data_IF_638875563298
#
_entry.id   IF_638875563298
#
_cell.length_a   1.000
_cell.length_b   1.000
_cell.length_c   1.000
_cell.angle_alpha   90.00
_cell.angle_beta   90.00
_cell.angle_gamma   90.00
#
_symmetry.space_group_name_H-M   'P 1'
#
loop_
_entity.id
_entity.type
_entity.pdbx_description
1 polymer ?
#
# COMPACT_ATOMS: atom_id res chain seq x y z
N UNK A 1 13.64 73.11 2.15
CA UNK A 1 12.87 72.88 0.79
C UNK A 1 12.80 71.09 1.18
N UNK A 2 13.62 70.29 2.29
CA UNK A 2 13.50 68.91 2.08
C UNK A 2 12.45 68.53 3.30
N UNK A 3 12.50 69.60 4.03
CA UNK A 3 11.86 68.40 5.84
C UNK A 3 10.12 68.15 5.34
N UNK A 4 9.62 69.23 4.38
CA UNK A 4 8.11 69.48 4.14
C UNK A 4 7.74 68.50 2.78
N UNK A 5 8.41 67.75 1.98
CA UNK A 5 8.87 67.00 1.08
C UNK A 5 8.53 65.55 1.50
N UNK A 6 8.82 65.18 2.59
CA UNK A 6 8.65 64.06 3.79
C UNK A 6 7.57 63.78 4.06
N UNK A 7 7.03 64.92 4.42
CA UNK A 7 5.66 64.91 5.29
C UNK A 7 4.80 64.82 3.79
N UNK A 8 4.39 64.93 3.25
CA UNK A 8 3.74 64.83 1.99
C UNK A 8 3.57 63.01 1.11
N UNK A 9 4.63 62.72 1.67
CA UNK A 9 4.51 61.06 0.87
C UNK A 9 4.18 59.83 1.90
N UNK A 10 4.16 60.32 3.55
CA UNK A 10 2.95 59.62 4.20
C UNK A 10 1.89 59.92 4.37
N UNK A 11 0.87 60.72 3.52
CA UNK A 11 -0.44 60.56 3.25
C UNK A 11 -0.68 59.78 2.13
N UNK A 12 0.04 58.93 1.74
CA UNK A 12 -0.55 58.32 0.12
C UNK A 12 -1.64 57.00 1.18
N UNK A 13 -2.72 57.14 0.54
CA UNK A 13 -4.03 56.49 1.34
C UNK A 13 -3.76 55.36 0.77
N UNK A 14 -3.41 54.25 1.49
CA UNK A 14 -3.21 52.88 1.75
C UNK A 14 -4.89 52.42 0.76
N UNK A 15 -4.89 52.36 -0.33
CA UNK A 15 -5.77 52.10 -1.24
C UNK A 15 -5.72 50.27 -0.74
N UNK A 16 -6.62 50.15 -0.14
CA UNK A 16 -7.14 48.76 0.18
C UNK A 16 -7.89 48.21 -0.69
N UNK A 17 -7.38 47.45 -1.76
CA UNK A 17 -8.44 46.57 -2.41
C UNK A 17 -9.47 45.82 -1.54
N UNK A 18 -10.44 45.95 -1.57
CA UNK A 18 -11.42 45.23 -0.49
C UNK A 18 -11.38 44.18 -1.64
N UNK A 19 -10.91 42.78 -1.47
CA UNK A 19 -10.93 41.71 -2.44
C UNK A 19 -12.77 41.20 -2.73
N UNK A 20 -13.92 41.50 -3.63
CA UNK A 20 -14.80 41.27 -3.69
C UNK A 20 -14.57 39.51 -3.73
N UNK A 21 -15.18 38.92 -2.69
CA UNK A 21 -15.68 37.35 -2.75
C UNK A 21 -17.01 37.44 -2.67
N UNK A 22 -17.29 36.32 -3.13
CA UNK A 22 -19.03 35.83 -3.42
C UNK A 22 -18.47 34.44 -2.50
N UNK A 23 -20.14 34.22 -1.79
CA UNK A 23 -20.14 32.92 -1.02
C UNK A 23 -20.82 31.66 -2.24
N UNK A 24 -20.11 30.67 -2.48
CA UNK A 24 -20.84 29.45 -2.85
C UNK A 24 -20.95 28.64 -1.15
N UNK A 25 -22.51 28.60 -1.56
CA UNK A 25 -22.60 27.85 -0.39
C UNK A 25 -24.26 26.71 -0.29
N UNK A 26 -24.74 25.64 0.57
CA UNK A 26 -25.67 25.05 0.34
C UNK A 26 -25.30 23.77 1.08
N UNK A 27 -26.67 23.18 1.15
CA UNK A 27 -26.64 21.89 1.68
C UNK A 27 -26.36 20.45 1.06
N UNK A 28 -25.74 19.36 1.56
CA UNK A 28 -25.87 18.06 1.14
C UNK A 28 -26.32 17.13 1.79
N UNK A 29 -27.22 16.29 1.05
CA UNK A 29 -27.74 14.89 1.57
C UNK A 29 -27.36 13.72 0.48
N UNK A 30 -27.86 13.09 1.54
CA UNK A 30 -27.96 11.42 0.71
C UNK A 30 -29.37 11.28 -0.06
N UNK A 31 -29.94 10.14 -0.73
CA UNK A 31 -30.59 9.72 -1.87
C UNK A 31 -31.72 9.72 -0.84
N UNK A 32 -31.41 9.53 0.31
CA UNK A 32 -33.17 8.99 1.62
C UNK A 32 -33.58 10.64 2.10
N UNK A 33 -32.66 11.38 1.43
CA UNK A 33 -32.79 13.10 2.12
C UNK A 33 -32.32 13.31 3.31
N UNK A 34 -31.50 12.61 3.88
CA UNK A 34 -30.76 13.10 5.36
C UNK A 34 -29.66 13.63 4.94
N UNK A 35 -29.15 14.58 5.89
CA UNK A 35 -28.15 15.56 5.77
C UNK A 35 -26.87 14.94 6.15
N UNK A 36 -26.53 15.31 5.09
CA UNK A 36 -24.52 14.56 5.49
C UNK A 36 -23.38 15.63 5.79
N UNK A 37 -23.40 15.26 7.56
CA UNK A 37 -21.93 16.17 8.14
C UNK A 37 -20.54 15.16 7.85
N UNK A 38 -19.63 16.43 7.51
CA UNK A 38 -18.32 15.59 7.10
C UNK A 38 -18.50 15.53 6.15
N UNK A 39 -18.96 15.78 4.80
CA UNK A 39 -18.48 15.85 3.21
C UNK A 39 -17.38 17.32 3.10
N UNK A 40 -16.53 16.43 2.35
CA UNK A 40 -15.21 17.31 1.88
C UNK A 40 -15.60 17.88 0.68
N UNK A 41 -15.40 19.35 0.92
CA UNK A 41 -15.74 20.63 -0.43
C UNK A 41 -14.71 20.87 -0.88
N UNK A 42 -14.10 20.74 -1.55
CA UNK A 42 -12.26 20.80 -2.12
C UNK A 42 -12.29 21.52 -3.63
N UNK A 43 -11.54 22.86 -3.62
CA UNK A 43 -11.35 23.04 -5.04
C UNK A 43 -10.20 22.44 -5.78
N UNK A 44 -10.57 22.07 -6.86
CA UNK A 44 -9.28 21.35 -7.75
C UNK A 44 -8.03 22.29 -8.04
N UNK A 45 -7.05 21.71 -7.85
CA UNK A 45 -6.19 22.61 -8.00
C UNK A 45 -5.43 23.82 -7.19
N UNK A 46 -6.17 23.90 -6.32
CA UNK A 46 -6.33 24.12 -4.85
C UNK A 46 -5.59 23.71 -3.36
N UNK A 47 -5.29 24.10 -2.70
CA UNK A 47 -5.39 23.77 -1.06
C UNK A 47 -6.66 24.09 -0.07
N UNK A 48 -7.33 25.13 -0.43
CA UNK A 48 -8.79 25.32 0.09
C UNK A 48 -9.52 24.13 0.01
N UNK A 49 -10.27 23.68 1.13
CA UNK A 49 -11.15 23.04 1.55
C UNK A 49 -12.27 23.45 2.32
N UNK A 50 -13.32 22.66 2.68
CA UNK A 50 -14.12 23.26 3.62
C UNK A 50 -14.83 21.71 3.94
N UNK A 51 -16.02 21.63 4.63
CA UNK A 51 -16.01 20.28 5.30
C UNK A 51 -17.73 21.18 5.71
N UNK A 52 -18.65 20.09 5.53
CA UNK A 52 -20.20 20.34 6.23
C UNK A 52 -20.00 20.46 7.69
N UNK A 53 -21.03 21.32 8.21
CA UNK A 53 -21.49 21.00 9.80
C UNK A 53 -22.79 20.14 10.08
N UNK A 54 -23.26 19.81 11.03
CA UNK A 54 -24.08 18.96 11.83
C UNK A 54 -25.16 19.18 10.49
N UNK A 55 -25.66 20.26 10.52
CA UNK A 55 -27.07 20.44 8.91
C UNK A 55 -26.71 20.25 8.00
N UNK A 56 -25.21 19.19 7.64
CA UNK A 56 -24.82 19.33 6.04
C UNK A 56 -24.70 20.30 5.70
N UNK A 57 -24.31 21.92 5.79
CA UNK A 57 -24.77 22.85 5.61
C UNK A 57 -22.79 23.29 4.99
N UNK A 58 -22.40 24.14 3.56
CA UNK A 58 -20.91 24.61 3.76
C UNK A 58 -21.27 25.23 3.32
N UNK A 59 -19.87 26.24 3.12
CA UNK A 59 -19.86 27.88 2.84
C UNK A 59 -18.57 27.73 2.56
N UNK A 60 -18.15 28.88 1.21
CA UNK A 60 -16.67 28.51 1.28
C UNK A 60 -16.89 29.85 -0.10
N UNK A 61 -15.65 31.00 0.48
CA UNK A 61 -16.05 32.28 -0.33
C UNK A 61 -14.61 32.48 -1.27
N UNK A 62 -15.67 32.61 -2.38
CA UNK A 62 -14.23 32.42 -4.04
C UNK A 62 -14.71 34.10 -4.51
N UNK A 63 -13.06 34.32 -5.17
CA UNK A 63 -13.37 35.41 -6.05
C UNK A 63 -13.77 34.77 -7.44
N UNK A 64 -14.26 36.20 -8.04
CA UNK A 64 -14.82 35.38 -9.37
C UNK A 64 -14.38 34.59 -10.39
N UNK A 65 -14.17 33.73 -10.93
CA UNK A 65 -13.71 32.85 -11.79
C UNK A 65 -14.60 31.70 -12.02
N UNK A 66 -13.75 30.96 -12.66
CA UNK A 66 -14.63 29.31 -13.17
C UNK A 66 -13.31 28.41 -11.88
N UNK A 67 -14.53 27.58 -10.94
CA UNK A 67 -14.17 26.81 -10.15
C UNK A 67 -14.54 25.04 -10.30
N UNK A 68 -14.07 24.04 -10.25
CA UNK A 68 -14.18 22.71 -10.21
C UNK A 68 -14.49 22.61 -8.76
N UNK A 69 -15.49 22.39 -8.10
CA UNK A 69 -16.07 21.59 -6.64
C UNK A 69 -15.88 20.42 -6.78
N UNK A 70 -14.74 19.91 -6.05
CA UNK A 70 -14.62 18.21 -5.47
C UNK A 70 -15.75 18.17 -4.17
N UNK A 71 -16.43 17.11 -4.36
CA UNK A 71 -17.48 17.17 -2.90
C UNK A 71 -17.17 15.04 -3.12
N UNK A 72 -16.39 14.65 -1.57
CA UNK A 72 -16.13 13.82 -0.93
C UNK A 72 -16.51 13.20 0.15
N UNK A 73 -16.88 12.21 0.54
CA UNK A 73 -17.78 11.56 1.41
C UNK A 73 -17.30 10.17 1.43
N UNK A 74 -16.82 9.36 3.01
CA UNK A 74 -16.75 8.15 3.09
C UNK A 74 -17.99 7.43 2.83
N UNK A 75 -17.96 6.18 1.55
CA UNK A 75 -19.10 5.51 1.37
C UNK A 75 -19.62 6.16 0.25
N UNK A 76 -19.38 7.33 -0.40
CA UNK A 76 -20.44 7.87 -1.10
C UNK A 76 -19.37 8.12 -2.38
N UNK A 77 -20.09 8.12 -3.74
CA UNK A 77 -18.92 8.54 -5.13
C UNK A 77 -19.07 10.23 -5.02
N UNK A 78 -17.31 10.29 -5.03
CA UNK A 78 -17.45 11.68 -5.37
C UNK A 78 -17.93 12.40 -6.53
N UNK A 79 -18.42 13.95 -6.38
CA UNK A 79 -18.85 14.63 -8.07
C UNK A 79 -18.04 15.88 -8.08
N UNK A 80 -17.62 15.90 -9.02
CA UNK A 80 -17.06 16.77 -9.63
C UNK A 80 -18.20 18.41 -10.12
N UNK A 81 -18.19 19.11 -9.81
CA UNK A 81 -19.09 20.41 -9.95
C UNK A 81 -18.60 21.32 -10.09
N UNK A 82 -18.67 22.07 -11.81
CA UNK A 82 -18.19 23.08 -12.21
C UNK A 82 -18.70 24.12 -11.62
N UNK A 83 -18.53 25.53 -11.41
CA UNK A 83 -19.28 26.73 -10.63
C UNK A 83 -18.87 27.78 -11.10
N UNK A 84 -19.34 28.42 -12.35
CA UNK A 84 -19.08 30.02 -12.18
C UNK A 84 -18.89 31.14 -11.45
N UNK A 85 -18.08 31.42 -10.73
CA UNK A 85 -18.47 32.96 -9.87
C UNK A 85 -18.46 33.85 -10.45
N UNK A 86 -19.54 35.27 -10.72
CA UNK A 86 -19.55 36.13 -11.66
C UNK A 86 -19.13 37.49 -10.22
N UNK A 87 -20.92 37.62 -10.06
CA UNK A 87 -20.86 38.79 -9.32
C UNK A 87 -22.06 38.79 -8.17
N UNK A 88 -22.81 37.35 -7.60
CA UNK A 88 -23.46 37.05 -7.00
C UNK A 88 -22.97 35.85 -6.12
N UNK A 89 -23.67 35.36 -4.87
CA UNK A 89 -23.43 34.11 -3.85
C UNK A 89 -24.14 33.41 -4.66
N UNK A 90 -23.50 32.26 -4.34
CA UNK A 90 -24.23 30.94 -5.11
C UNK A 90 -24.78 29.89 -4.39
N UNK A 91 -26.24 29.39 -4.04
CA UNK A 91 -26.51 28.12 -3.74
C UNK A 91 -26.50 26.76 -4.56
N UNK A 92 -25.28 25.95 -4.04
CA UNK A 92 -25.24 24.90 -4.68
C UNK A 92 -25.53 23.69 -3.90
N UNK A 93 -26.68 23.25 -3.42
CA UNK A 93 -27.29 22.19 -2.72
C UNK A 93 -27.13 20.09 -3.81
N UNK A 94 -26.74 19.31 -3.41
CA UNK A 94 -26.21 18.28 -3.82
C UNK A 94 -26.98 17.19 -3.20
N UNK A 95 -26.62 16.38 -3.83
CA UNK A 95 -27.46 15.03 -3.29
C UNK A 95 -26.22 14.18 -3.76
N UNK A 96 -25.55 13.15 -2.73
CA UNK A 96 -24.89 12.51 -2.80
C UNK A 96 -25.28 11.02 -2.84
N UNK A 97 -24.60 9.94 -4.19
CA UNK A 97 -25.14 9.06 -4.44
C UNK A 97 -24.50 8.09 -3.26
N UNK A 98 -25.02 6.64 -2.31
CA UNK A 98 -24.02 5.76 -2.42
C UNK A 98 -23.21 5.05 -3.17
N UNK A 99 -21.87 4.98 -3.14
CA UNK A 99 -20.90 4.27 -3.38
C UNK A 99 -21.10 2.64 -3.35
N UNK A 100 -21.85 2.02 -4.14
CA UNK A 100 -21.86 0.74 -4.14
C UNK A 100 -21.13 0.11 -4.96
N UNK A 101 -20.14 0.62 -4.95
CA UNK A 101 -18.91 0.07 -5.17
C UNK A 101 -18.41 -0.61 -3.83
N UNK A 102 -19.51 -1.35 -2.82
CA UNK A 102 -19.56 -2.64 -2.58
C UNK A 102 -17.67 -2.54 -2.95
N UNK A 103 -16.52 -2.86 -1.99
CA UNK A 103 -15.16 -3.57 -2.67
C UNK A 103 -16.33 -5.02 -3.21
N UNK A 104 -15.14 -4.90 -4.90
CA UNK A 104 -15.54 -5.94 -4.79
C UNK A 104 -14.87 -7.04 -4.62
N UNK A 105 -15.74 -7.47 -3.28
CA UNK A 105 -14.87 -9.00 -2.52
C UNK A 105 -14.59 -9.55 -3.53
N UNK A 106 -13.64 -10.04 -4.10
CA UNK A 106 -13.07 -11.21 -5.32
C UNK A 106 -13.44 -12.30 -4.85
N UNK A 107 -15.67 -12.84 -4.60
CA UNK A 107 -15.63 -13.76 -4.25
C UNK A 107 -15.78 -14.58 -5.71
N UNK A 108 -15.40 -14.47 -6.63
CA UNK A 108 -14.53 -15.67 -7.63
C UNK A 108 -13.67 -16.23 -7.03
N UNK A 109 -12.61 -15.59 -6.58
CA UNK A 109 -11.35 -16.19 -6.25
C UNK A 109 -11.90 -17.18 -5.28
N UNK A 110 -12.52 -16.79 -4.10
CA UNK A 110 -13.29 -17.40 -2.67
C UNK A 110 -13.64 -19.22 -3.29
N UNK A 111 -14.34 -19.24 -4.33
CA UNK A 111 -15.11 -20.19 -4.77
C UNK A 111 -13.74 -21.28 -5.12
N UNK A 112 -13.00 -21.30 -6.11
CA UNK A 112 -11.49 -21.74 -6.42
C UNK A 112 -10.74 -21.87 -5.07
N UNK A 113 -10.51 -20.85 -4.24
CA UNK A 113 -9.85 -21.02 -3.63
C UNK A 113 -10.18 -22.42 -1.95
N UNK A 114 -11.62 -22.23 -2.09
CA UNK A 114 -12.41 -23.49 -0.98
C UNK A 114 -12.44 -24.28 -1.97
N UNK A 115 -12.41 -25.09 -3.07
CA UNK A 115 -12.00 -26.39 -3.97
C UNK A 115 -10.89 -26.85 -3.84
N UNK A 116 -9.58 -25.95 -3.73
CA UNK A 116 -8.63 -26.07 -3.73
C UNK A 116 -7.77 -26.17 -2.08
N UNK A 117 -8.48 -26.10 -1.59
CA UNK A 117 -8.07 -26.05 -0.07
C UNK A 117 -6.42 -25.03 0.67
N UNK A 118 -6.85 -24.08 -0.85
CA UNK A 118 -5.94 -22.93 -0.85
C UNK A 118 -6.64 -21.56 -0.23
N UNK A 119 -5.85 -20.34 0.89
CA UNK A 119 -6.25 -19.29 0.82
C UNK A 119 -5.15 -18.23 0.26
N UNK A 120 -5.93 -17.04 -0.31
CA UNK A 120 -4.98 -16.00 -0.50
C UNK A 120 -4.02 -15.52 0.93
N UNK A 121 -3.37 -15.42 0.31
CA UNK A 121 -2.70 -13.76 1.96
C UNK A 121 -2.05 -12.95 1.50
N UNK A 122 -2.53 -11.89 2.04
CA UNK A 122 -2.52 -10.24 1.65
C UNK A 122 -0.61 -9.95 1.98
N UNK A 123 -0.01 -10.10 0.87
CA UNK A 123 1.28 -9.87 0.18
C UNK A 123 1.35 -8.67 0.98
N UNK A 124 0.59 -7.60 1.07
CA UNK A 124 1.22 -6.10 1.71
C UNK A 124 1.46 -6.07 3.25
N UNK A 125 1.06 -7.17 3.68
CA UNK A 125 1.37 -7.21 5.12
C UNK A 125 2.89 -7.58 5.20
N UNK A 126 3.60 -8.79 4.20
CA UNK A 126 4.90 -8.62 4.51
C UNK A 126 5.50 -7.29 4.55
N UNK A 127 5.17 -6.33 4.18
CA UNK A 127 5.79 -5.11 4.30
C UNK A 127 5.63 -3.89 5.69
N UNK A 128 4.42 -4.20 5.88
CA UNK A 128 4.06 -3.39 7.09
C UNK A 128 3.93 -4.63 8.23
N UNK A 129 3.96 -5.50 8.45
CA UNK A 129 4.28 -6.49 9.75
C UNK A 129 5.54 -6.30 10.08
N UNK A 130 6.35 -5.49 11.48
CA UNK A 130 7.27 -4.99 11.84
C UNK A 130 7.78 -6.48 12.80
N UNK A 131 9.00 -7.38 11.90
CA UNK A 131 9.73 -8.02 12.32
C UNK A 131 10.68 -8.42 12.22
N UNK A 132 11.68 -8.76 12.92
CA UNK A 132 13.30 -9.12 13.30
C UNK A 132 13.70 -9.67 12.05
N UNK A 133 13.32 -10.44 11.27
CA UNK A 133 14.07 -11.05 9.83
C UNK A 133 13.18 -10.63 8.95
N UNK A 134 12.72 -9.65 8.66
CA UNK A 134 12.03 -9.12 7.80
C UNK A 134 12.14 -10.19 6.09
N UNK A 135 11.58 -11.49 6.86
CA UNK A 135 11.28 -12.52 6.13
C UNK A 135 10.10 -12.76 5.56
N UNK A 136 9.28 -12.72 4.31
CA UNK A 136 8.06 -12.91 3.90
C UNK A 136 7.05 -14.16 4.62
N UNK A 137 7.91 -15.21 5.16
CA UNK A 137 7.28 -15.87 6.41
C UNK A 137 6.74 -16.00 7.49
N UNK A 138 7.36 -14.28 7.73
CA UNK A 138 6.52 -14.07 8.95
C UNK A 138 5.16 -13.82 9.12
N UNK A 139 4.53 -13.34 7.88
CA UNK A 139 3.15 -13.60 7.79
C UNK A 139 2.40 -14.76 7.70
N UNK A 140 3.14 -15.72 7.77
CA UNK A 140 2.68 -17.19 7.84
C UNK A 140 2.27 -17.50 8.96
N UNK A 141 2.95 -16.74 10.02
CA UNK A 141 3.02 -17.23 11.47
C UNK A 141 1.86 -16.80 11.92
N UNK A 142 1.41 -16.08 11.25
CA UNK A 142 -0.15 -15.47 12.09
C UNK A 142 -1.51 -16.30 11.56
N UNK A 143 -1.29 -17.62 10.63
CA UNK A 143 -2.11 -18.15 9.97
C UNK A 143 -2.50 -19.74 11.34
N UNK A 144 -3.62 -19.92 11.18
CA UNK A 144 -4.01 -21.04 12.42
C UNK A 144 -3.30 -22.00 11.69
N UNK A 145 -2.42 -22.90 12.74
CA UNK A 145 -1.68 -24.14 12.40
C UNK A 145 -0.32 -23.87 11.75
N UNK A 146 0.10 -22.29 11.90
CA UNK A 146 1.68 -22.29 11.77
C UNK A 146 2.40 -22.00 12.93
N UNK A 147 3.85 -22.94 12.96
CA UNK A 147 4.37 -22.54 14.09
C UNK A 147 5.50 -22.32 13.37
N UNK A 148 6.48 -21.59 14.43
CA UNK A 148 8.22 -21.04 14.03
C UNK A 148 9.24 -21.08 15.43
N UNK A 149 9.88 -22.34 15.64
CA UNK A 149 11.11 -22.23 16.60
C UNK A 149 11.79 -21.10 16.98
N UNK A 150 12.05 -20.11 15.69
CA UNK A 150 13.01 -18.98 16.43
C UNK A 150 12.40 -17.83 15.07
N UNK A 151 12.33 -16.87 15.92
CA UNK A 151 11.84 -15.47 14.98
C UNK A 151 13.05 -14.90 13.54
N UNK A 152 14.51 -15.19 13.92
CA UNK A 152 15.43 -15.00 13.23
C UNK A 152 15.23 -15.95 11.81
N UNK A 153 14.62 -17.19 11.93
CA UNK A 153 14.58 -18.12 10.59
C UNK A 153 12.99 -18.02 10.17
N UNK A 154 13.22 -17.88 8.56
CA UNK A 154 12.21 -17.82 7.54
C UNK A 154 11.61 -19.44 7.77
N UNK A 155 12.30 -20.36 8.54
CA UNK A 155 11.68 -21.96 8.58
C UNK A 155 10.22 -21.58 9.33
N UNK A 156 9.74 -22.76 9.08
CA UNK A 156 8.50 -22.88 9.39
C UNK A 156 7.57 -24.40 9.98
N UNK A 157 6.85 -24.51 10.82
CA UNK A 157 6.10 -25.73 10.93
C UNK A 157 4.54 -25.69 10.84
N UNK A 158 3.86 -26.17 9.61
CA UNK A 158 2.59 -26.14 9.92
C UNK A 158 2.05 -27.70 10.06
N UNK A 159 0.77 -27.42 11.05
CA UNK A 159 0.19 -28.67 12.07
C UNK A 159 0.97 -29.96 12.57
N UNK A 160 2.23 -29.24 12.94
CA UNK A 160 3.22 -30.27 13.76
C UNK A 160 4.30 -31.02 12.52
N UNK A 161 4.19 -30.93 11.28
CA UNK A 161 5.24 -31.32 10.39
C UNK A 161 6.42 -30.52 10.19
N UNK A 162 7.18 -31.55 9.54
CA UNK A 162 8.18 -30.57 10.02
C UNK A 162 8.64 -29.21 8.57
N UNK A 163 9.95 -28.51 8.79
CA UNK A 163 9.81 -27.24 7.72
C UNK A 163 9.89 -27.79 6.34
N UNK A 164 11.16 -29.09 6.34
CA UNK A 164 11.32 -29.85 4.82
C UNK A 164 10.10 -30.46 4.20
N UNK A 165 8.90 -30.53 4.69
CA UNK A 165 7.45 -31.19 4.58
C UNK A 165 7.01 -30.10 3.68
N UNK A 166 7.17 -28.82 3.89
CA UNK A 166 6.27 -27.67 3.25
C UNK A 166 6.99 -27.51 2.39
N UNK A 167 5.80 -27.42 0.89
CA UNK A 167 6.00 -26.80 -0.57
C UNK A 167 5.87 -25.74 -0.99
N UNK A 168 7.08 -25.38 -1.36
CA UNK A 168 7.14 -24.09 -1.84
C UNK A 168 7.10 -23.91 -3.52
N UNK A 169 5.95 -22.99 -3.96
CA UNK A 169 6.66 -22.64 -5.32
C UNK A 169 6.85 -21.04 -5.83
N UNK A 170 6.88 -20.53 -6.49
CA UNK A 170 7.54 -19.31 -7.22
C UNK A 170 7.30 -19.25 -8.50
N UNK A 171 6.07 -18.81 -8.82
CA UNK A 171 6.31 -18.53 -10.28
C UNK A 171 5.75 -19.67 -10.92
N UNK A 172 5.03 -20.28 -10.51
CA UNK A 172 4.71 -22.23 -10.62
C UNK A 172 6.20 -23.44 -10.80
N UNK A 173 7.12 -22.57 -10.24
CA UNK A 173 8.41 -23.62 -10.52
C UNK A 173 8.68 -24.05 -8.74
N UNK A 174 8.69 -25.41 -8.33
CA UNK A 174 8.94 -25.84 -6.87
C UNK A 174 10.15 -25.08 -6.82
N UNK A 175 10.69 -24.59 -5.87
CA UNK A 175 11.78 -24.62 -5.01
C UNK A 175 12.05 -25.34 -3.63
N UNK A 176 13.00 -26.41 -4.46
CA UNK A 176 13.68 -27.37 -2.96
C UNK A 176 14.45 -26.70 -2.16
N UNK A 177 14.92 -25.69 -1.89
CA UNK A 177 15.63 -24.79 -0.94
C UNK A 177 15.04 -23.77 -1.08
N UNK A 178 14.07 -23.29 -0.17
CA UNK A 178 14.04 -21.94 0.08
C UNK A 178 15.04 -21.19 0.65
N UNK A 179 15.78 -21.62 1.46
CA UNK A 179 16.69 -20.80 2.20
C UNK A 179 17.82 -20.02 1.60
N UNK A 180 18.64 -19.52 1.22
CA UNK A 180 19.67 -18.60 1.15
C UNK A 180 21.03 -18.87 1.72
N UNK A 181 20.73 -19.06 2.95
CA UNK A 181 22.05 -19.48 3.72
C UNK A 181 21.09 -19.90 4.72
N UNK A 182 21.84 -21.49 5.25
CA UNK A 182 21.64 -22.14 6.59
C UNK A 182 22.99 -22.01 6.94
N UNK A 183 23.24 -21.78 8.37
CA UNK A 183 24.48 -21.76 9.06
C UNK A 183 23.92 -22.65 10.48
N UNK A 184 23.67 -23.58 10.65
CA UNK A 184 23.41 -24.02 11.64
C UNK A 184 22.16 -24.17 12.21
N UNK A 185 21.74 -24.00 13.38
CA UNK A 185 20.30 -23.59 14.03
C UNK A 185 19.63 -22.36 14.17
N UNK A 186 20.01 -21.80 13.29
CA UNK A 186 19.04 -20.49 13.18
C UNK A 186 18.82 -19.07 12.42
N UNK A 187 19.56 -19.88 10.98
CA UNK A 187 19.26 -18.66 10.11
C UNK A 187 18.95 -19.04 8.96
N UNK A 188 17.95 -19.35 8.43
CA UNK A 188 17.55 -19.50 6.79
C UNK A 188 16.97 -17.78 6.31
N UNK A 189 17.88 -17.00 5.60
CA UNK A 189 17.07 -16.25 5.07
C UNK A 189 16.16 -16.63 4.07
N UNK A 190 14.58 -16.11 3.82
CA UNK A 190 14.26 -16.59 2.62
C UNK A 190 14.67 -16.16 1.31
N UNK A 191 14.25 -16.98 0.11
CA UNK A 191 14.49 -16.92 -1.01
C UNK A 191 13.61 -15.71 -1.63
N UNK A 192 12.17 -15.80 -0.95
CA UNK A 192 11.41 -14.80 -1.07
C UNK A 192 11.82 -13.47 -0.86
N UNK A 193 11.35 -12.92 -1.81
CA UNK A 193 11.72 -11.01 -1.50
C UNK A 193 10.55 -10.34 -1.42
N UNK A 194 9.62 -10.30 -0.32
CA UNK A 194 8.66 -9.51 -0.57
C UNK A 194 8.00 -8.21 -1.66
N UNK A 195 9.33 -7.89 -1.43
CA UNK A 195 9.48 -6.48 -2.71
C UNK A 195 8.75 -6.86 -4.38
N UNK A 196 9.16 -8.38 -4.34
CA UNK A 196 9.18 -8.25 -5.69
C UNK A 196 7.20 -9.61 -5.24
N UNK A 197 7.03 -9.31 -4.60
CA UNK A 197 5.73 -10.95 -3.85
C UNK A 197 4.46 -9.87 -4.79
N UNK A 198 3.61 -10.45 -5.64
CA UNK A 198 2.62 -10.36 -5.81
C UNK A 198 1.14 -10.67 -5.44
N UNK A 199 1.05 -11.99 -5.60
CA UNK A 199 -0.21 -12.84 -5.20
C UNK A 199 0.43 -14.19 -4.47
N UNK A 200 -0.09 -14.14 -3.47
CA UNK A 200 0.63 -15.58 -2.38
C UNK A 200 -0.83 -16.26 -2.05
N UNK A 201 -1.27 -17.42 -2.47
CA UNK A 201 -1.55 -18.92 -2.10
C UNK A 201 -1.00 -19.66 -0.90
N UNK A 202 -1.43 -20.01 0.17
CA UNK A 202 -1.39 -20.93 1.48
C UNK A 202 -2.42 -21.70 1.57
N UNK A 203 -1.76 -23.45 1.88
CA UNK A 203 -2.42 -24.24 2.21
C UNK A 203 -1.94 -25.41 3.64
N UNK A 204 -2.41 -25.18 4.80
CA UNK A 204 -2.12 -25.99 5.54
C UNK A 204 -2.35 -27.33 5.68
N UNK A 205 -2.40 -28.19 4.32
CA UNK A 205 -2.76 -29.48 4.13
C UNK A 205 -4.35 -29.50 3.35
N UNK A 206 -4.00 -30.31 2.49
CA UNK A 206 -5.28 -30.49 1.69
C UNK A 206 -5.63 -29.88 0.97
N UNK A 207 -4.67 -29.77 -0.16
CA UNK A 207 -4.10 -29.00 -1.17
C UNK A 207 -4.48 -29.94 -2.88
N UNK A 208 -4.84 -28.95 -3.91
CA UNK A 208 -5.19 -30.06 -5.16
C UNK A 208 -3.78 -30.66 -5.96
N UNK A 209 -4.12 -31.48 -6.55
CA UNK A 209 -3.20 -32.64 -7.50
C UNK A 209 -1.99 -32.03 -7.97
N UNK A 210 -2.55 -30.60 -8.33
CA UNK A 210 -0.59 -29.63 -9.01
C UNK A 210 -0.15 -29.72 -7.57
N UNK A 211 -0.20 -29.82 -6.52
CA UNK A 211 1.10 -29.94 -5.29
C UNK A 211 1.39 -31.39 -4.93
N UNK A 212 2.19 -32.22 -4.87
CA UNK A 212 2.63 -33.23 -5.21
C UNK A 212 3.97 -32.99 -3.97
N UNK A 213 4.17 -34.54 -3.48
CA UNK A 213 5.28 -34.76 -2.79
C UNK A 213 5.99 -34.23 -1.38
N UNK A 214 5.15 -33.23 -0.59
CA UNK A 214 4.92 -32.41 0.65
C UNK A 214 3.76 -33.06 1.34
N UNK A 215 3.99 -33.21 2.81
CA UNK A 215 2.90 -33.46 3.67
C UNK A 215 1.80 -32.51 4.42
N UNK A 216 2.76 -31.37 4.20
CA UNK A 216 2.30 -30.21 5.40
C UNK A 216 1.39 -29.13 5.26
N UNK A 217 2.19 -28.42 4.41
CA UNK A 217 1.71 -26.87 3.53
C UNK A 217 2.23 -27.00 1.89
N UNK A 218 1.38 -25.71 1.30
CA UNK A 218 1.93 -25.50 0.23
C UNK A 218 2.06 -23.97 0.42
N UNK A 219 2.88 -22.81 -0.36
CA UNK A 219 2.77 -21.70 -0.49
C UNK A 219 3.48 -21.30 -1.81
N UNK A 220 2.48 -21.18 -2.88
CA UNK A 220 2.24 -20.68 -3.95
C UNK A 220 2.25 -18.87 -4.03
N UNK A 221 3.72 -18.41 -4.72
CA UNK A 221 4.27 -16.87 -4.28
C UNK A 221 3.91 -17.06 -6.14
N UNK A 222 3.68 -15.57 -6.36
CA UNK A 222 3.20 -15.24 -7.85
C UNK A 222 3.86 -13.86 -7.56
N UNK A 223 5.43 -13.88 -8.44
CA UNK A 223 5.71 -12.19 -8.29
C UNK A 223 4.58 -11.02 -9.21
N UNK A 224 5.24 -10.14 -8.89
CA UNK A 224 4.35 -8.75 -9.69
C UNK A 224 4.98 -8.63 -10.85
N UNK A 225 3.89 -8.45 -11.68
CA UNK A 225 3.75 -8.16 -12.99
C UNK A 225 3.18 -6.27 -12.65
N UNK A 226 4.30 -5.22 -13.56
CA UNK A 226 4.38 -3.88 -13.35
C UNK A 226 4.26 -3.25 -14.90
N UNK A 227 2.91 -2.18 -14.80
CA UNK A 227 2.54 -1.37 -15.64
C UNK A 227 3.43 0.09 -15.88
N UNK A 228 4.49 0.17 -14.57
CA UNK A 228 4.95 1.51 -14.49
C UNK A 228 6.38 1.31 -13.81
N UNK A 229 7.41 2.27 -14.64
CA UNK A 229 8.73 2.29 -13.56
C UNK A 229 9.10 2.61 -12.49
N UNK A 230 9.28 1.73 -11.52
CA UNK A 230 9.53 2.20 -10.04
C UNK A 230 10.51 1.69 -9.38
N UNK A 231 11.03 2.57 -8.43
CA UNK A 231 12.19 2.50 -7.76
C UNK A 231 12.01 2.14 -6.17
N UNK A 232 12.14 1.35 -5.02
CA UNK A 232 11.83 0.68 -4.18
C UNK A 232 13.33 0.78 -3.44
N UNK A 233 13.68 1.22 -2.25
CA UNK A 233 14.68 1.70 -0.99
C UNK A 233 13.99 1.15 -0.14
N UNK A 234 14.95 -0.23 0.61
CA UNK A 234 14.04 -0.73 1.80
C UNK A 234 15.48 -0.23 2.83
N UNK A 235 15.57 0.38 3.77
CA UNK A 235 16.15 0.69 5.30
C UNK A 235 15.82 -0.05 6.26
N UNK A 236 16.73 -0.89 6.91
CA UNK A 236 16.21 -1.73 7.80
C UNK A 236 17.55 -1.37 8.85
N UNK A 237 17.62 -1.64 10.12
CA UNK A 237 18.37 -1.85 11.83
C UNK A 237 19.80 -3.25 10.94
N UNK A 238 18.66 -4.16 10.19
CA UNK A 238 19.64 -5.56 9.63
C UNK A 238 20.16 -5.32 8.13
N UNK A 239 19.85 -4.17 7.78
CA UNK A 239 20.45 -4.37 6.14
C UNK A 239 19.52 -2.89 5.13
N UNK A 240 20.31 -3.25 4.00
CA UNK A 240 19.25 -2.40 3.07
C UNK A 240 18.81 -3.31 1.79
N UNK A 241 18.13 -2.84 0.89
CA UNK A 241 17.12 -3.33 -0.58
C UNK A 241 17.51 -2.35 -1.07
N UNK A 242 16.86 -2.96 -2.30
CA UNK A 242 16.85 -1.92 -3.11
C UNK A 242 16.25 -2.77 -4.47
N UNK A 243 14.97 -2.15 -5.06
CA UNK A 243 14.60 -2.83 -5.84
C UNK A 243 13.78 -2.48 -7.10
N UNK A 244 14.31 -2.27 -8.56
CA UNK A 244 13.84 -1.14 -9.54
C UNK A 244 13.00 -2.43 -10.34
N UNK A 245 11.45 -1.74 -10.89
CA UNK A 245 11.23 -2.27 -11.86
C UNK A 245 11.28 -1.25 -12.55
N UNK A 246 11.58 -2.07 -13.95
CA UNK A 246 11.24 -1.18 -15.45
C UNK A 246 10.06 -2.03 -16.48
N UNK A 247 9.36 -0.96 -17.21
CA UNK A 247 8.38 -1.28 -17.92
C UNK A 247 8.42 -1.10 -19.14
N UNK A 248 8.79 -1.35 -20.31
CA UNK A 248 8.78 -1.19 -21.49
C UNK A 248 8.08 -1.96 -22.40
N UNK A 249 7.12 -1.30 -23.11
CA UNK A 249 5.91 -1.97 -23.72
C UNK A 249 5.76 -3.54 -23.64
N UNK A 250 6.47 -4.39 -24.59
CA UNK A 250 6.03 -5.43 -24.14
C UNK A 250 6.40 -6.43 -23.22
N UNK A 251 8.03 -5.43 -22.06
CA UNK A 251 8.94 -6.22 -21.63
C UNK A 251 9.10 -5.66 -19.90
N UNK A 252 8.83 -6.30 -19.25
CA UNK A 252 9.08 -6.11 -17.48
C UNK A 252 10.17 -6.76 -17.35
N UNK A 253 10.94 -5.88 -16.46
CA UNK A 253 12.06 -6.34 -15.93
C UNK A 253 12.13 -5.93 -14.65
N UNK A 254 12.36 -6.73 -13.46
CA UNK A 254 12.19 -6.46 -12.43
C UNK A 254 13.79 -6.82 -11.56
N UNK A 255 14.81 -6.01 -11.16
CA UNK A 255 15.88 -6.26 -10.58
C UNK A 255 16.07 -5.93 -9.03
N UNK A 256 15.93 -6.93 -8.10
CA UNK A 256 16.32 -6.59 -6.34
C UNK A 256 17.61 -7.02 -5.95
N UNK A 257 17.94 -6.04 -5.27
CA UNK A 257 19.62 -6.82 -4.46
C UNK A 257 19.00 -6.29 -2.94
N UNK A 258 19.19 -7.30 -2.14
CA UNK A 258 19.45 -7.34 -0.85
C UNK A 258 20.45 -7.51 0.32
N UNK A 259 21.02 -6.75 1.06
CA UNK A 259 22.17 -6.72 2.01
C UNK A 259 21.59 -7.09 3.55
N UNK A 260 21.60 -8.31 4.20
CA UNK A 260 21.43 -8.16 5.41
C UNK A 260 22.88 -8.82 6.24
N UNK A 261 22.41 -7.83 7.44
CA UNK A 261 23.45 -8.41 8.37
C UNK A 261 22.90 -8.55 10.20
N UNK A 262 23.06 -9.77 10.59
CA UNK A 262 21.90 -10.09 11.75
C UNK A 262 23.18 -9.85 13.03
N UNK A 263 24.23 -9.39 12.74
CA UNK A 263 25.15 -9.36 13.79
C UNK A 263 24.68 -8.62 15.32
N UNK A 264 23.84 -7.77 14.94
CA UNK A 264 23.72 -6.36 15.90
C UNK A 264 22.62 -7.36 17.18
N UNK A 265 21.77 -8.48 16.16
CA UNK A 265 20.53 -8.79 16.67
C UNK A 265 20.77 -10.08 17.49
N UNK A 266 22.15 -11.07 16.89
CA UNK A 266 22.50 -11.66 17.35
C UNK A 266 23.56 -11.70 18.64
N UNK A 267 24.10 -10.46 18.84
CA UNK A 267 25.01 -9.86 19.74
C UNK A 267 24.28 -9.32 21.23
N UNK A 268 23.06 -9.12 20.96
CA UNK A 268 22.05 -8.59 21.89
C UNK A 268 21.57 -9.96 23.11
N UNK A 269 22.06 -11.28 22.14
CA UNK A 269 21.41 -12.71 22.77
C UNK A 269 22.69 -13.73 23.60
N UNK A 270 22.72 -14.14 24.81
CA UNK A 270 23.86 -14.93 25.63
C UNK A 270 23.67 -16.13 24.43
N UNK A 271 24.56 -15.84 22.96
CA UNK A 271 24.93 -17.12 22.31
C UNK A 271 26.27 -17.25 23.02
N UNK A 272 26.80 -18.75 23.04
CA UNK A 272 28.37 -19.05 23.55
C UNK A 272 28.91 -18.78 21.74
N UNK A 273 29.70 -17.75 21.28
CA UNK A 273 30.49 -17.64 20.02
C UNK A 273 30.25 -16.45 19.33
N UNK A 274 31.48 -15.92 18.67
CA UNK A 274 30.96 -14.97 17.46
C UNK A 274 30.68 -15.01 16.05
N UNK A 275 28.96 -14.91 15.94
CA UNK A 275 28.62 -15.24 14.68
C UNK A 275 28.10 -13.72 14.03
N UNK A 276 28.77 -13.82 12.71
CA UNK A 276 28.24 -13.09 11.85
C UNK A 276 28.08 -13.10 10.52
N UNK A 277 26.50 -13.19 10.46
CA UNK A 277 25.72 -13.74 9.44
C UNK A 277 26.23 -12.34 8.59
N UNK A 278 26.22 -12.69 7.69
CA UNK A 278 26.17 -11.73 5.77
C UNK A 278 25.75 -11.94 4.99
N UNK A 279 24.99 -11.50 4.34
CA UNK A 279 24.61 -12.25 2.69
C UNK A 279 24.36 -10.75 2.16
N UNK A 280 24.57 -10.86 0.72
CA UNK A 280 24.14 -10.46 -0.26
C UNK A 280 23.21 -11.08 -0.65
N UNK A 281 22.04 -10.53 -1.39
CA UNK A 281 20.69 -11.69 -2.73
C UNK A 281 20.64 -10.74 -3.72
N UNK A 282 21.07 -10.71 -4.94
CA UNK A 282 20.55 -10.58 -6.29
C UNK A 282 19.27 -11.68 -6.91
N UNK A 283 18.46 -10.85 -7.25
CA UNK A 283 16.94 -11.67 -7.89
C UNK A 283 17.14 -10.88 -8.91
N UNK A 284 16.24 -11.37 -10.37
CA UNK A 284 16.29 -10.64 -11.53
C UNK A 284 14.96 -11.79 -11.89
N UNK A 285 13.68 -11.03 -12.42
CA UNK A 285 12.69 -11.20 -13.08
C UNK A 285 12.79 -10.86 -14.18
N UNK A 286 12.71 -11.54 -15.56
CA UNK A 286 12.04 -11.11 -16.97
C UNK A 286 10.81 -11.80 -17.32
N UNK A 287 9.65 -10.66 -17.74
CA UNK A 287 8.77 -11.11 -18.57
C UNK A 287 9.02 -10.61 -19.56
N UNK A 288 8.55 -11.46 -20.79
CA UNK A 288 8.07 -10.85 -22.30
C UNK A 288 6.87 -11.26 -22.60
N UNK A 289 6.50 -10.09 -23.32
CA UNK A 289 4.75 -10.58 -23.40
C UNK A 289 4.98 -11.01 -25.39
N UNK A 290 5.33 -11.79 -25.74
CA UNK A 290 5.82 -12.44 -27.41
C UNK A 290 4.15 -12.00 -28.08
N UNK A 291 3.07 -12.26 -27.95
CA UNK A 291 2.32 -12.15 -28.15
C UNK A 291 1.00 -11.91 -27.27
N UNK A 292 0.07 -10.31 -28.09
CA UNK A 292 -1.56 -10.13 -27.37
C UNK A 292 -2.64 -11.32 -27.27
#
# INVERSE_FOLDING_TARGET
MLKNFLFFILFLPLVSFAQLTFKVNGVISNQDKEVLAGVRVKIQGQKNATITNNDGYYSLSLKPGDYILNFSYLGFKSINVEVKVIDKDIDLSLTLQKDLQQLKQVVVEDQQARNTGMISVNSKLASTNPNVSQSFESILKQLPGVSTNNELSSQYSVRGGNFDENLIYINDIEIYKPYLVRNGQQEGLSLINPDLVGNVKFSAGGFGAKYGDKLSSVLDVTYKTFDTTQVIVGLATNGVSATTFFNYKKVNLALAYRNKKNTSVLNSQPVIGNYNPQFNDFQGLFNWKISD
#
